data_IF_045990636465
#
_entry.id   IF_045990636465
#
_cell.length_a   1.000
_cell.length_b   1.000
_cell.length_c   1.000
_cell.angle_alpha   90.00
_cell.angle_beta   90.00
_cell.angle_gamma   90.00
#
_symmetry.space_group_name_H-M   'P 1'
#
loop_
_entity.id
_entity.type
_entity.pdbx_description
1 polymer ?
#
# COMPACT_ATOMS: atom_id res chain seq x y z
N UNK A 1 12.18 18.26 12.50
CA UNK A 1 10.79 19.32 12.53
C UNK A 1 9.51 18.70 12.79
N UNK A 2 8.64 19.52 13.76
CA UNK A 2 7.90 18.89 14.41
C UNK A 2 6.54 18.93 13.27
N UNK A 3 6.31 16.85 13.12
CA UNK A 3 5.07 16.70 12.69
C UNK A 3 3.68 17.21 13.81
N UNK A 4 3.02 18.19 13.07
CA UNK A 4 1.68 18.56 12.89
C UNK A 4 1.18 17.21 12.98
N UNK A 5 0.32 16.95 13.61
CA UNK A 5 -0.54 15.63 14.36
C UNK A 5 -1.58 15.95 13.45
N UNK A 6 -2.01 14.86 12.87
CA UNK A 6 -3.27 15.02 11.45
C UNK A 6 -4.68 15.05 12.47
N UNK A 7 -5.23 15.96 12.56
CA UNK A 7 -6.79 15.75 12.97
C UNK A 7 -7.60 15.36 11.87
N UNK A 8 -8.12 14.41 11.90
CA UNK A 8 -10.03 13.61 11.34
C UNK A 8 -10.83 14.33 11.61
N UNK A 9 -11.73 14.65 10.43
CA UNK A 9 -12.69 15.10 10.44
C UNK A 9 -13.67 13.99 10.91
N UNK A 10 -14.68 13.84 11.55
CA UNK A 10 -15.94 13.10 12.25
C UNK A 10 -15.92 11.94 11.13
N UNK A 11 -16.35 11.95 10.16
CA UNK A 11 -16.62 11.33 8.80
C UNK A 11 -14.93 10.45 8.76
N UNK A 12 -13.83 10.82 8.52
CA UNK A 12 -12.72 10.26 8.47
C UNK A 12 -12.29 9.23 9.54
N UNK A 13 -12.54 9.93 10.65
CA UNK A 13 -12.50 9.18 11.94
C UNK A 13 -13.14 8.02 11.99
N UNK A 14 -14.46 8.09 11.74
CA UNK A 14 -15.17 6.87 11.51
C UNK A 14 -14.43 5.60 10.46
N UNK A 15 -14.64 6.25 8.78
CA UNK A 15 -13.97 5.61 8.11
C UNK A 15 -12.44 4.73 8.42
N UNK A 16 -11.85 5.42 9.28
CA UNK A 16 -10.24 5.00 9.98
C UNK A 16 -11.09 3.58 10.81
N UNK A 17 -11.96 4.00 11.86
CA UNK A 17 -12.19 3.16 12.91
C UNK A 17 -12.97 1.88 12.03
N UNK A 18 -13.41 1.75 11.12
CA UNK A 18 -13.80 0.79 10.18
C UNK A 18 -12.89 0.17 9.45
N UNK A 19 -12.30 0.68 8.77
CA UNK A 19 -11.57 0.17 8.07
C UNK A 19 -10.39 -0.45 9.18
N UNK A 20 -9.99 -0.28 10.22
CA UNK A 20 -9.08 -0.82 11.69
C UNK A 20 -9.40 -2.05 11.99
N UNK A 21 -11.01 -2.14 12.18
CA UNK A 21 -12.14 -3.33 12.50
C UNK A 21 -11.66 -4.35 11.38
N UNK A 22 -12.28 -4.13 9.99
CA UNK A 22 -11.82 -4.85 9.25
C UNK A 22 -10.23 -5.64 9.44
N UNK A 23 -9.22 -5.02 9.37
CA UNK A 23 -7.76 -5.08 9.49
C UNK A 23 -7.15 -5.86 10.58
N UNK A 24 -7.83 -5.65 11.94
CA UNK A 24 -8.13 -6.54 13.01
C UNK A 24 -8.96 -8.43 12.89
N UNK A 25 -9.86 -8.18 12.10
CA UNK A 25 -10.78 -9.67 11.81
C UNK A 25 -9.49 -10.35 10.48
N UNK A 26 -8.74 -9.52 10.11
CA UNK A 26 -7.55 -9.98 9.00
C UNK A 26 -6.49 -10.29 10.10
N UNK A 27 -6.14 -10.14 10.61
CA UNK A 27 -5.04 -9.89 11.97
C UNK A 27 -3.87 -9.50 11.77
N UNK A 28 -3.91 -7.87 11.34
CA UNK A 28 -3.59 -6.24 11.40
C UNK A 28 -4.34 -5.91 12.78
N UNK A 29 -3.52 -5.69 13.80
CA UNK A 29 -4.29 -4.87 14.75
C UNK A 29 -3.32 -3.44 14.77
N UNK A 30 -3.42 -2.75 14.48
CA UNK A 30 -2.72 -1.72 14.13
C UNK A 30 -2.90 -0.43 15.88
N UNK A 31 -3.51 -0.70 16.05
CA UNK A 31 -3.86 -0.06 17.53
C UNK A 31 -3.09 -0.48 18.74
N UNK A 32 -2.67 -1.85 18.59
CA UNK A 32 -2.08 -2.63 19.55
C UNK A 32 -0.44 -2.62 18.82
N UNK A 33 -0.58 -2.84 17.85
CA UNK A 33 1.06 -2.42 16.86
C UNK A 33 0.68 -4.53 16.68
N UNK A 34 -0.03 -5.30 16.91
CA UNK A 34 -0.22 -6.34 16.90
C UNK A 34 -0.29 -7.78 15.69
N UNK A 35 0.76 -8.11 15.01
CA UNK A 35 0.26 -9.28 13.78
C UNK A 35 0.29 -10.70 14.31
N UNK A 36 -0.43 -11.05 13.49
CA UNK A 36 -0.86 -12.47 14.10
C UNK A 36 -1.10 -13.13 12.48
N UNK A 37 -0.61 -14.00 12.93
CA UNK A 37 -0.73 -15.03 11.11
C UNK A 37 -1.79 -15.23 10.55
N UNK A 38 -1.92 -15.47 9.31
CA UNK A 38 -3.25 -15.85 8.24
C UNK A 38 -3.94 -16.59 9.40
N UNK A 39 -5.16 -16.05 9.91
CA UNK A 39 -6.44 -17.38 10.21
C UNK A 39 -7.06 -17.52 8.79
N UNK A 40 -7.75 -18.70 9.07
CA UNK A 40 -8.53 -18.62 7.78
C UNK A 40 -9.72 -17.54 8.34
N UNK A 41 -9.72 -16.67 7.81
CA UNK A 41 -10.55 -15.20 7.84
C UNK A 41 -11.13 -15.13 6.10
N UNK A 42 -12.48 -15.28 6.61
CA UNK A 42 -12.78 -14.85 4.85
C UNK A 42 -12.26 -13.56 4.31
N UNK A 43 -12.32 -13.57 3.01
CA UNK A 43 -11.39 -12.52 2.35
C UNK A 43 -12.62 -10.99 2.74
N UNK A 44 -12.38 -10.33 3.41
CA UNK A 44 -13.51 -9.16 3.31
C UNK A 44 -13.04 -7.96 2.28
N UNK A 45 -13.58 -7.62 1.69
CA UNK A 45 -13.91 -6.28 0.89
C UNK A 45 -14.66 -4.75 1.37
N UNK A 46 -14.08 -3.94 1.47
CA UNK A 46 -14.29 -3.11 1.80
C UNK A 46 -14.38 -2.01 0.81
N UNK A 47 -15.73 -0.66 0.42
CA UNK A 47 -15.56 0.65 -0.40
C UNK A 47 -15.50 1.24 0.29
N UNK A 48 -14.61 2.39 0.63
CA UNK A 48 -14.73 3.35 1.35
C UNK A 48 -15.18 4.85 -0.01
N UNK A 49 -16.42 5.70 0.46
CA UNK A 49 -16.86 6.49 -0.42
C UNK A 49 -16.77 7.40 -0.06
N UNK A 50 -16.58 8.90 -1.04
CA UNK A 50 -16.55 10.11 -0.96
C UNK A 50 -16.23 11.24 -1.71
N UNK A 51 -16.72 12.35 -1.40
CA UNK A 51 -16.98 13.23 -2.05
C UNK A 51 -15.82 14.00 -2.87
N UNK A 52 -15.14 14.69 -3.93
CA UNK A 52 -14.30 15.00 -4.36
C UNK A 52 -13.87 15.90 -2.98
N UNK A 53 -12.50 15.85 -2.35
CA UNK A 53 -11.93 16.92 -2.08
C UNK A 53 -12.08 16.42 -0.06
N UNK A 54 -12.73 14.95 -0.16
CA UNK A 54 -13.10 14.66 1.07
C UNK A 54 -12.14 14.03 1.96
N UNK A 55 -10.73 14.04 1.37
CA UNK A 55 -9.32 13.99 2.37
C UNK A 55 -9.31 12.30 2.44
N UNK A 56 -9.96 11.42 1.31
CA UNK A 56 -9.43 9.91 1.22
C UNK A 56 -8.06 9.56 0.70
N UNK A 57 -7.24 10.57 0.10
CA UNK A 57 -5.75 10.22 0.07
C UNK A 57 -4.72 10.59 1.45
N UNK A 58 -5.60 11.60 2.13
CA UNK A 58 -5.23 12.23 3.41
C UNK A 58 -5.40 10.88 4.28
N UNK A 59 -6.43 10.11 4.68
CA UNK A 59 -6.94 8.81 5.05
C UNK A 59 -6.18 7.87 4.43
N UNK A 60 -5.92 7.37 3.17
CA UNK A 60 -5.20 6.19 2.68
C UNK A 60 -3.66 6.49 2.94
N UNK A 61 -3.02 7.34 3.14
CA UNK A 61 -1.83 7.72 3.74
C UNK A 61 -1.38 7.40 5.13
N UNK A 62 -1.97 7.70 6.07
CA UNK A 62 -2.62 8.06 7.92
C UNK A 62 -2.17 6.10 7.48
N UNK A 63 -3.40 5.58 7.35
CA UNK A 63 -3.27 4.32 6.98
C UNK A 63 -2.15 3.27 6.73
N UNK A 64 -1.33 3.83 5.74
CA UNK A 64 -0.28 3.59 5.32
C UNK A 64 0.56 3.67 6.62
N UNK A 65 0.79 4.45 7.24
CA UNK A 65 2.00 5.04 8.36
C UNK A 65 1.55 4.24 9.37
N UNK A 66 0.63 4.04 9.67
CA UNK A 66 -0.07 2.81 10.71
C UNK A 66 0.12 1.35 10.66
N UNK A 67 0.32 1.19 9.40
CA UNK A 67 0.19 -0.31 8.80
C UNK A 67 1.76 -0.04 8.82
N UNK A 68 2.85 0.32 8.33
CA UNK A 68 3.79 0.33 7.98
C UNK A 68 4.62 0.03 9.54
N UNK A 69 4.49 0.81 10.71
CA UNK A 69 4.56 0.92 12.00
C UNK A 69 4.41 -0.04 12.61
N UNK A 70 2.83 -0.76 12.26
CA UNK A 70 2.36 -1.63 12.95
C UNK A 70 3.56 -2.85 12.11
N UNK A 71 4.69 -2.62 11.18
CA UNK A 71 5.63 -4.16 10.59
C UNK A 71 4.72 -5.06 9.79
N UNK A 72 3.59 -4.30 9.10
CA UNK A 72 3.25 -4.96 7.68
C UNK A 72 4.34 -4.92 7.18
N UNK A 73 4.69 -5.77 5.73
CA UNK A 73 5.60 -5.85 5.25
C UNK A 73 5.17 -5.20 3.37
N UNK A 74 5.67 -4.17 3.46
CA UNK A 74 5.04 -3.42 2.02
C UNK A 74 5.61 -3.89 0.50
N UNK A 75 4.70 -4.42 -0.66
CA UNK A 75 4.96 -4.96 -1.88
C UNK A 75 4.99 -4.11 -2.95
N UNK A 76 5.88 -4.07 -3.65
CA UNK A 76 5.51 -3.09 -4.75
C UNK A 76 5.54 -4.10 -6.01
N UNK A 77 5.21 -3.37 -6.81
CA UNK A 77 5.55 -4.39 -8.39
C UNK A 77 6.92 -4.81 -9.02
N UNK A 78 7.62 -4.90 -8.63
CA UNK A 78 8.77 -5.20 -8.53
C UNK A 78 9.50 -5.74 -7.59
N UNK A 79 9.41 -6.07 -6.76
CA UNK A 79 9.19 -7.34 -5.94
C UNK A 79 8.22 -7.90 -5.04
N UNK A 80 8.39 -9.05 -5.30
CA UNK A 80 7.54 -9.72 -4.63
C UNK A 80 7.96 -10.79 -3.60
N UNK A 81 8.67 -10.70 -2.57
CA UNK A 81 8.90 -11.38 -1.28
C UNK A 81 8.65 -12.62 -1.45
N UNK A 82 8.94 -14.18 -1.32
CA UNK A 82 8.62 -14.95 -1.08
C UNK A 82 7.83 -15.42 0.26
N UNK A 83 6.60 -15.74 -0.16
CA UNK A 83 5.46 -16.20 0.25
C UNK A 83 5.83 -16.84 1.79
N UNK A 84 5.55 -16.03 2.76
CA UNK A 84 6.07 -16.31 4.08
C UNK A 84 4.39 -16.43 5.29
N UNK A 85 4.25 -18.11 5.54
CA UNK A 85 2.66 -17.93 6.55
C UNK A 85 3.24 -17.07 7.80
N UNK A 86 3.97 -16.54 8.00
CA UNK A 86 4.06 -15.58 9.04
C UNK A 86 4.04 -14.47 9.14
N UNK A 87 4.14 -13.45 8.21
CA UNK A 87 3.70 -12.02 7.62
C UNK A 87 2.85 -11.44 6.59
N UNK A 88 2.45 -10.60 7.19
CA UNK A 88 1.69 -9.38 6.69
C UNK A 88 1.65 -8.72 6.08
N UNK A 89 1.31 -8.97 4.36
CA UNK A 89 2.01 -7.92 3.43
C UNK A 89 0.42 -6.75 2.89
N UNK A 90 1.31 -5.52 2.33
CA UNK A 90 -0.02 -4.50 1.65
C UNK A 90 0.71 -3.88 0.26
N UNK A 91 0.12 -4.52 -0.37
CA UNK A 91 0.17 -3.69 -1.59
C UNK A 91 -0.90 -2.35 -1.69
N UNK A 92 -0.45 -1.15 -2.31
CA UNK A 92 -1.28 -0.41 -2.54
C UNK A 92 -1.06 0.04 -4.03
N UNK A 93 -2.50 -0.02 -4.48
CA UNK A 93 -3.27 0.43 -5.53
C UNK A 93 -3.66 1.18 -6.73
N UNK A 94 -3.10 1.60 -7.36
CA UNK A 94 -4.06 3.17 -7.83
C UNK A 94 -4.46 2.95 -9.62
N UNK A 95 -5.57 3.25 -10.11
CA UNK A 95 -5.92 2.89 -11.44
C UNK A 95 -5.60 3.63 -12.52
N UNK A 96 -4.12 4.62 -12.14
CA UNK A 96 -3.39 5.49 -13.10
C UNK A 96 -1.81 5.59 -12.51
N UNK A 97 -1.24 5.70 -13.54
CA UNK A 97 0.34 6.79 -13.12
C UNK A 97 0.02 7.59 -12.26
N UNK A 98 -0.96 8.60 -13.05
CA UNK A 98 -0.86 9.86 -12.07
C UNK A 98 -1.39 9.97 -10.63
N UNK A 99 -2.41 8.90 -10.28
CA UNK A 99 -2.93 8.92 -9.30
C UNK A 99 -2.19 8.07 -8.30
N UNK A 100 -1.05 7.37 -8.79
CA UNK A 100 -0.18 6.72 -7.75
C UNK A 100 0.97 7.66 -7.29
N UNK A 101 1.76 8.58 -8.34
CA UNK A 101 2.34 9.41 -8.26
C UNK A 101 2.14 10.47 -7.39
N UNK A 102 0.46 10.79 -7.27
CA UNK A 102 0.51 11.60 -6.34
C UNK A 102 0.15 11.11 -4.72
N UNK A 103 -0.10 9.74 -4.59
CA UNK A 103 0.17 8.49 -3.62
C UNK A 103 1.61 8.79 -2.95
N UNK A 104 2.64 8.52 -4.09
CA UNK A 104 4.34 8.62 -3.68
C UNK A 104 4.53 9.75 -3.05
N UNK A 105 4.32 11.09 -3.74
CA UNK A 105 4.70 12.11 -3.23
C UNK A 105 3.76 12.73 -1.70
N UNK A 106 2.98 11.76 -1.29
CA UNK A 106 2.79 11.58 0.39
C UNK A 106 3.49 10.40 1.09
N UNK A 107 4.82 9.84 0.45
CA UNK A 107 5.32 8.99 0.82
C UNK A 107 4.86 7.65 0.96
N UNK A 108 3.66 7.68 0.62
CA UNK A 108 3.13 5.63 0.05
C UNK A 108 3.25 5.43 -0.94
N UNK A 109 3.93 3.97 -0.50
CA UNK A 109 4.80 3.30 -1.97
C UNK A 109 3.36 2.52 -3.08
N UNK A 110 2.80 3.85 -3.44
CA UNK A 110 1.73 3.12 -4.42
C UNK A 110 2.36 3.04 -6.09
N UNK A 111 1.49 1.46 -6.82
CA UNK A 111 1.84 1.72 -7.97
C UNK A 111 0.17 1.45 -8.79
N UNK A 112 0.61 1.15 -9.90
CA UNK A 112 -0.78 0.90 -10.78
C UNK A 112 -0.98 -0.18 -10.59
N UNK A 113 -2.72 -1.00 -10.50
CA UNK A 113 -2.97 -2.39 -10.31
C UNK A 113 -2.72 -3.04 -11.33
N UNK A 114 -2.52 -2.81 -12.70
CA UNK A 114 -1.56 -3.44 -14.15
C UNK A 114 -0.48 -3.88 -13.74
N UNK A 115 0.39 -3.34 -12.67
CA UNK A 115 1.83 -4.03 -12.28
C UNK A 115 1.44 -5.14 -11.54
N UNK A 116 1.18 -5.19 -10.90
CA UNK A 116 0.42 -6.42 -10.07
C UNK A 116 0.03 -7.17 -10.84
N UNK A 117 -1.26 -7.04 -11.70
CA UNK A 117 -2.32 -8.11 -12.54
C UNK A 117 -1.05 -8.86 -13.33
N UNK A 118 -0.62 -7.89 -14.19
CA UNK A 118 0.21 -8.54 -15.84
C UNK A 118 2.23 -8.70 -15.17
N UNK A 119 2.68 -9.55 -15.59
CA UNK A 119 3.88 -9.56 -15.68
C UNK A 119 5.03 -8.13 -17.03
N UNK A 120 5.35 -7.62 -16.91
CA UNK A 120 5.78 -6.74 -17.96
C UNK A 120 6.49 -8.00 -18.71
N UNK A 121 5.89 -7.36 -20.22
CA UNK A 121 6.96 -8.10 -21.00
C UNK A 121 7.33 -6.98 -21.86
N UNK A 122 8.87 -5.92 -21.65
CA UNK A 122 9.33 -5.23 -22.20
C UNK A 122 9.99 -5.69 -23.83
N UNK A 123 10.01 -5.16 -24.60
CA UNK A 123 11.14 -5.14 -25.87
C UNK A 123 12.35 -5.33 -25.42
N UNK A 124 13.10 -6.75 -26.18
CA UNK A 124 14.40 -6.56 -25.71
C UNK A 124 15.77 -5.67 -25.76
N UNK A 125 15.01 -4.86 -26.55
CA UNK A 125 16.00 -3.26 -27.08
C UNK A 125 15.64 -2.42 -25.24
N UNK A 126 14.88 -2.26 -25.02
CA UNK A 126 14.20 -1.37 -23.97
C UNK A 126 15.08 -2.22 -22.43
N UNK A 127 15.19 -3.68 -22.34
CA UNK A 127 15.57 -4.24 -20.89
C UNK A 127 17.37 -4.13 -21.33
N UNK A 128 17.80 -3.84 -22.34
CA UNK A 128 19.24 -3.90 -22.67
C UNK A 128 19.64 -2.82 -22.15
N UNK A 129 18.58 -1.17 -22.37
CA UNK A 129 18.88 -0.35 -22.63
C UNK A 129 18.71 0.21 -20.60
N UNK A 130 17.81 -0.65 -19.74
CA UNK A 130 17.34 -0.53 -18.49
C UNK A 130 18.73 -1.23 -17.68
N UNK A 131 19.31 -2.10 -18.07
CA UNK A 131 20.32 -2.97 -17.29
C UNK A 131 21.80 -2.46 -17.43
N UNK A 132 22.10 -1.44 -18.55
CA UNK A 132 22.87 -0.38 -19.06
C UNK A 132 22.55 0.81 -17.93
N UNK A 133 21.33 0.99 -17.65
CA UNK A 133 21.00 2.47 -16.62
C UNK A 133 21.08 1.93 -15.24
N UNK A 134 20.83 0.56 -14.85
CA UNK A 134 21.50 0.15 -13.84
C UNK A 134 22.11 -0.48 -13.50
N UNK A 135 23.49 -0.01 -14.39
CA UNK A 135 24.76 -0.91 -14.06
C UNK A 135 25.04 -2.38 -14.03
N UNK A 136 24.06 -2.56 -14.51
CA UNK A 136 24.18 -4.24 -14.52
C UNK A 136 24.47 -5.25 -16.05
N UNK A 137 24.67 -4.44 -17.11
CA UNK A 137 25.50 -4.83 -17.86
C UNK A 137 26.55 -4.76 -18.27
N UNK A 138 27.58 -5.71 -18.47
CA UNK A 138 28.48 -5.31 -18.61
C UNK A 138 28.99 -4.31 -20.13
N UNK A 139 29.82 -3.29 -19.95
CA UNK A 139 30.08 -2.06 -21.14
C UNK A 139 30.61 -2.59 -22.36
#
# INVERSE_FOLDING_TARGET
MTQIAVTFSSDQAEAYDQVTQVLKGAGVDIEDGMLYPPRDAQSAVMALMGKAGSGKTLLLAELYKALRDAGVEIISGDYESRRSKQKRTLAILAPTNKAASVLRMRGVPATTIHRILYTPVYDPEYERIAEWLAGEADR
#
